data_IF_935073973387
#
_entry.id   IF_935073973387
#
_cell.length_a   1.000
_cell.length_b   1.000
_cell.length_c   1.000
_cell.angle_alpha   90.00
_cell.angle_beta   90.00
_cell.angle_gamma   90.00
#
_symmetry.space_group_name_H-M   'P 1'
#
loop_
_entity.id
_entity.type
_entity.pdbx_description
1 polymer ?
#
# COMPACT_ATOMS: atom_id res chain seq x y z
N UNK A 1 -3.69 -9.28 6.96
CA UNK A 1 -3.36 -10.11 5.54
C UNK A 1 -1.56 -9.89 5.83
N UNK A 2 -0.98 -9.10 5.60
CA UNK A 2 0.55 -9.03 4.97
C UNK A 2 1.39 -9.56 6.13
N UNK A 3 1.01 -9.93 7.04
CA UNK A 3 2.01 -10.55 8.58
C UNK A 3 2.10 -12.10 7.92
N UNK A 4 0.81 -12.50 7.63
CA UNK A 4 0.51 -14.29 7.22
C UNK A 4 1.09 -14.24 5.76
N UNK A 5 1.29 -13.87 4.90
CA UNK A 5 1.88 -13.77 3.48
C UNK A 5 0.54 -14.31 2.33
N UNK A 6 -0.62 -13.97 3.54
CA UNK A 6 -2.34 -14.40 2.43
C UNK A 6 -2.79 -13.32 1.01
N UNK A 7 -1.82 -12.05 1.09
CA UNK A 7 -1.84 -11.06 0.71
C UNK A 7 -1.51 -11.19 -0.94
N UNK A 8 -0.50 -12.42 -0.94
CA UNK A 8 -0.28 -12.54 -2.33
C UNK A 8 -1.35 -13.36 -3.39
N UNK A 9 -2.22 -13.82 -2.28
CA UNK A 9 -3.48 -14.50 -3.13
C UNK A 9 -4.30 -13.76 -3.97
N UNK A 10 -3.92 -12.31 -3.44
CA UNK A 10 -4.52 -11.00 -3.97
C UNK A 10 -4.17 -11.11 -5.41
N UNK A 11 -2.81 -11.15 -5.38
CA UNK A 11 -2.26 -11.22 -6.82
C UNK A 11 -2.67 -12.26 -7.83
N UNK A 12 -3.17 -13.16 -7.23
CA UNK A 12 -3.50 -14.21 -8.50
C UNK A 12 -4.79 -14.17 -8.54
N UNK A 13 -5.44 -13.78 -8.01
CA UNK A 13 -6.95 -13.35 -8.29
C UNK A 13 -7.18 -12.20 -9.42
N UNK A 14 -6.01 -11.40 -8.94
CA UNK A 14 -5.73 -9.72 -10.13
C UNK A 14 -5.27 -10.21 -11.28
N UNK A 15 -4.68 -11.21 -11.55
CA UNK A 15 -4.18 -11.68 -12.99
C UNK A 15 -5.23 -12.85 -13.28
N UNK A 16 -6.24 -13.29 -13.13
CA UNK A 16 -7.17 -13.92 -13.01
C UNK A 16 -8.43 -12.72 -13.94
N UNK A 17 -8.29 -11.67 -12.76
CA UNK A 17 -9.33 -10.58 -13.36
C UNK A 17 -8.93 -9.85 -14.59
N UNK A 18 -7.54 -9.66 -14.89
CA UNK A 18 -7.12 -9.12 -15.73
C UNK A 18 -6.98 -10.02 -17.12
N UNK A 19 -6.81 -11.44 -17.20
CA UNK A 19 -6.79 -12.28 -17.95
C UNK A 19 -8.49 -12.45 -18.63
N UNK A 20 -9.20 -12.01 -17.98
CA UNK A 20 -11.01 -12.45 -18.16
C UNK A 20 -11.55 -10.75 -18.48
N UNK A 21 -10.99 -9.91 -17.90
CA UNK A 21 -12.45 -8.52 -17.45
C UNK A 21 -10.98 -7.62 -18.41
N UNK A 22 -9.81 -7.76 -18.97
CA UNK A 22 -8.60 -6.69 -19.00
C UNK A 22 -8.35 -4.94 -17.97
N UNK A 23 -9.40 -5.04 -16.88
CA UNK A 23 -8.88 -4.49 -15.73
C UNK A 23 -9.07 -5.41 -14.49
N UNK A 24 -8.63 -5.04 -13.18
CA UNK A 24 -8.35 -5.42 -11.71
C UNK A 24 -9.38 -4.25 -10.95
N UNK A 25 -9.95 -3.97 -10.18
CA UNK A 25 -10.34 -3.07 -9.23
C UNK A 25 -9.98 -3.52 -7.84
N UNK A 26 -9.81 -4.75 -7.45
CA UNK A 26 -9.10 -5.32 -6.21
C UNK A 26 -8.01 -4.43 -5.55
N UNK A 27 -7.58 -4.90 -6.37
CA UNK A 27 -5.43 -4.57 -6.62
C UNK A 27 -5.32 -2.85 -6.51
N UNK A 28 -6.43 -2.22 -7.20
CA UNK A 28 -6.46 -1.10 -7.28
C UNK A 28 -6.65 -0.22 -5.80
N UNK A 29 -7.49 -0.70 -4.98
CA UNK A 29 -7.96 -0.66 -3.49
C UNK A 29 -6.88 -1.15 -2.80
N UNK A 30 -5.87 -1.83 -2.88
CA UNK A 30 -5.38 -2.47 -2.27
C UNK A 30 -4.07 -1.45 -2.23
N UNK A 31 -3.24 -1.38 -3.70
CA UNK A 31 -2.26 -0.41 -3.48
C UNK A 31 -2.10 0.79 -3.12
N UNK A 32 -3.43 1.82 -2.30
CA UNK A 32 -3.25 2.81 -1.54
C UNK A 32 -3.21 2.50 -0.29
N UNK A 33 -3.34 1.09 0.14
CA UNK A 33 -3.06 1.04 1.47
C UNK A 33 -1.45 1.03 1.70
N UNK A 34 -0.53 0.65 0.93
CA UNK A 34 0.83 1.02 1.48
C UNK A 34 1.10 2.27 1.36
N UNK A 35 0.44 3.19 0.71
CA UNK A 35 1.07 5.14 1.36
C UNK A 35 -0.02 5.01 2.95
N UNK A 36 -1.11 4.63 3.10
CA UNK A 36 -1.93 4.84 4.30
C UNK A 36 -0.76 4.63 5.50
N UNK A 37 -0.02 3.34 4.82
CA UNK A 37 0.97 2.67 6.46
C UNK A 37 1.87 3.65 6.24
N UNK A 38 2.78 3.85 4.84
CA UNK A 38 3.81 5.04 4.98
C UNK A 38 3.24 6.77 5.85
N UNK A 39 2.20 6.83 5.51
CA UNK A 39 1.67 7.75 6.34
C UNK A 39 1.59 7.93 8.01
N UNK A 40 1.56 6.93 8.19
CA UNK A 40 1.21 6.24 9.63
C UNK A 40 2.53 6.48 10.60
N UNK A 41 3.76 6.09 9.57
CA UNK A 41 5.39 5.66 9.51
C UNK A 41 5.22 7.62 10.33
N UNK A 42 5.69 8.44 8.81
CA UNK A 42 5.84 9.54 8.75
C UNK A 42 5.28 10.42 10.15
N UNK A 43 3.52 10.29 10.48
CA UNK A 43 2.96 10.86 11.89
C UNK A 43 4.14 10.44 12.79
N UNK A 44 4.49 9.11 13.07
CA UNK A 44 5.59 8.28 14.06
C UNK A 44 6.60 9.73 14.17
N UNK A 45 7.42 9.89 12.77
CA UNK A 45 8.34 10.31 12.99
C UNK A 45 8.60 11.76 13.22
N UNK A 46 7.22 12.28 12.84
CA UNK A 46 6.94 14.06 13.53
C UNK A 46 6.80 13.57 14.60
N UNK A 47 5.99 12.68 15.62
CA UNK A 47 5.29 12.73 16.83
C UNK A 47 6.47 12.11 17.91
N UNK A 48 7.61 11.20 17.62
CA UNK A 48 8.76 10.57 18.22
C UNK A 48 9.60 11.63 18.52
N UNK A 49 9.97 11.51 20.37
CA UNK A 49 11.12 11.93 20.34
C UNK A 49 12.38 11.35 20.65
N UNK A 50 11.85 9.94 20.65
CA UNK A 50 13.37 8.85 20.74
C UNK A 50 14.20 9.06 19.09
N UNK A 51 15.45 9.53 19.24
CA UNK A 51 16.23 9.24 17.91
C UNK A 51 16.19 8.26 17.74
N UNK A 52 16.52 7.61 18.38
CA UNK A 52 16.62 5.77 17.37
C UNK A 52 15.46 4.95 16.77
N UNK A 53 14.29 5.50 17.43
CA UNK A 53 13.05 5.18 16.56
C UNK A 53 13.04 6.32 15.17
N UNK A 54 12.99 7.18 15.61
CA UNK A 54 13.08 8.42 14.20
C UNK A 54 13.56 7.77 13.04
N UNK A 55 15.20 7.29 13.59
CA UNK A 55 16.08 6.87 12.47
C UNK A 55 15.36 5.64 11.31
N UNK A 56 15.25 4.57 12.48
CA UNK A 56 14.34 3.47 12.22
C UNK A 56 12.97 4.50 11.25
N UNK A 57 12.77 4.75 11.93
CA UNK A 57 10.99 5.14 10.95
C UNK A 57 11.32 5.96 9.61
N UNK A 58 12.75 6.69 9.69
CA UNK A 58 13.07 7.50 8.13
C UNK A 58 13.68 6.55 7.37
N UNK A 59 14.27 5.42 7.59
CA UNK A 59 14.37 4.08 6.68
C UNK A 59 13.59 3.26 6.43
N UNK A 60 12.55 3.30 7.08
CA UNK A 60 10.93 2.72 6.64
C UNK A 60 10.44 3.60 5.80
N UNK A 61 10.81 4.27 6.14
CA UNK A 61 9.51 5.09 5.33
C UNK A 61 9.94 5.23 3.81
N UNK A 62 11.37 5.58 3.41
CA UNK A 62 11.76 5.54 2.19
C UNK A 62 11.73 4.46 1.57
N UNK A 63 12.22 2.93 2.57
CA UNK A 63 11.67 1.83 1.79
C UNK A 63 10.45 1.60 1.24
N UNK A 64 9.70 1.97 1.74
CA UNK A 64 8.06 1.64 2.02
C UNK A 64 7.53 3.39 0.81
N UNK A 65 8.16 4.23 0.49
CA UNK A 65 7.78 4.72 -0.19
C UNK A 65 8.17 3.61 -2.13
N UNK A 66 9.07 3.17 -1.88
CA UNK A 66 9.58 2.29 -3.22
C UNK A 66 9.10 1.00 -3.23
N UNK A 67 8.05 0.83 -2.57
CA UNK A 67 7.06 -0.39 -2.31
C UNK A 67 7.25 -1.47 -1.28
N UNK A 68 8.68 -1.57 -0.55
CA UNK A 68 8.88 -2.39 0.43
C UNK A 68 8.49 -1.89 1.84
N UNK A 69 7.50 -2.82 2.50
CA UNK A 69 6.56 -2.10 3.26
C UNK A 69 7.14 -3.00 4.78
N UNK A 70 7.90 -4.14 4.63
CA UNK A 70 8.34 -5.12 5.72
C UNK A 70 8.85 -4.07 7.04
N UNK A 71 9.91 -3.41 6.22
CA UNK A 71 10.80 -2.88 7.48
C UNK A 71 9.22 -1.44 8.57
N UNK A 72 8.69 -1.39 7.81
CA UNK A 72 7.41 -0.23 8.48
C UNK A 72 6.67 -1.04 9.00
N UNK A 73 6.32 -2.23 8.92
CA UNK A 73 5.55 -3.08 9.47
C UNK A 73 5.99 -3.83 10.75
N UNK A 74 7.14 -4.63 10.65
CA UNK A 74 7.84 -5.33 11.45
C UNK A 74 8.61 -4.63 12.46
N UNK A 75 9.28 -3.28 12.13
CA UNK A 75 10.08 -2.45 12.63
C UNK A 75 9.70 -1.73 13.41
N UNK A 76 8.34 -0.52 13.11
CA UNK A 76 7.49 0.17 13.58
C UNK A 76 6.31 -0.03 14.22
N UNK A 77 5.21 -0.32 13.15
CA UNK A 77 4.25 0.25 13.57
C UNK A 77 3.43 -1.06 14.14
N UNK A 78 4.13 -2.99 13.81
CA UNK A 78 3.43 -3.82 14.83
C UNK A 78 3.64 -4.29 16.24
N UNK A 79 4.81 -3.17 16.48
CA UNK A 79 5.40 -3.48 18.26
C UNK A 79 4.36 -2.06 19.10
N UNK A 80 3.67 -1.74 18.37
CA UNK A 80 3.31 -0.97 18.88
C UNK A 80 1.39 -0.64 18.48
N UNK A 81 0.83 -1.13 19.17
CA UNK A 81 -0.52 -1.44 18.68
C UNK A 81 -1.43 -0.60 17.75
N UNK A 82 -1.50 0.74 18.92
CA UNK A 82 -1.89 2.03 18.43
C UNK A 82 -1.79 2.51 16.78
N UNK A 83 -0.79 2.74 16.41
CA UNK A 83 -0.12 2.99 15.11
C UNK A 83 -0.76 2.15 14.69
N UNK A 84 -0.66 0.48 14.91
CA UNK A 84 -0.75 -0.54 14.03
C UNK A 84 -2.64 -0.24 13.47
N UNK A 85 -3.08 0.13 14.46
CA UNK A 85 -4.92 -0.04 14.02
C UNK A 85 -5.11 0.98 13.62
N UNK A 86 -4.26 2.30 13.78
CA UNK A 86 -4.37 4.08 12.89
C UNK A 86 -4.26 3.46 11.44
N UNK A 87 -2.96 2.22 10.83
CA UNK A 87 -2.84 2.43 9.60
C UNK A 87 -3.58 1.26 8.83
N UNK A 88 -4.22 0.14 9.49
CA UNK A 88 -5.65 -0.52 9.06
C UNK A 88 -6.99 0.56 8.91
N UNK A 89 -7.13 1.29 9.76
CA UNK A 89 -8.14 2.15 9.60
C UNK A 89 -8.24 3.30 8.29
N UNK A 90 -6.90 3.62 8.36
CA UNK A 90 -6.13 4.50 7.37
C UNK A 90 -6.10 3.75 5.63
N UNK A 91 -5.96 2.58 5.77
CA UNK A 91 -6.06 1.54 4.56
C UNK A 91 -7.11 1.05 4.65
N UNK A 92 -8.29 0.99 5.44
CA UNK A 92 -10.06 0.92 5.01
C UNK A 92 -10.50 2.07 4.28
N UNK A 93 -9.98 2.79 4.52
CA UNK A 93 -10.58 4.92 4.06
C UNK A 93 -9.79 4.85 2.85
N UNK A 94 -8.69 4.81 2.55
CA UNK A 94 -7.88 4.78 1.29
C UNK A 94 -9.15 3.85 0.42
N UNK A 95 -9.11 2.39 0.57
CA UNK A 95 -9.37 1.30 -0.34
C UNK A 95 -11.09 1.92 -0.51
N UNK A 96 -11.86 2.84 0.29
CA UNK A 96 -12.98 2.71 0.46
C UNK A 96 -13.19 4.35 -0.61
N UNK A 97 -12.29 5.03 -0.45
CA UNK A 97 -12.09 6.05 -1.31
C UNK A 97 -12.15 5.88 -2.92
N UNK A 98 -11.02 5.03 -2.80
CA UNK A 98 -10.57 4.10 -4.22
C UNK A 98 -11.88 3.37 -4.83
N UNK A 99 -12.26 2.60 -4.20
CA UNK A 99 -13.85 2.13 -4.28
C UNK A 99 -14.85 3.04 -4.88
N UNK A 100 -15.21 3.73 -4.12
CA UNK A 100 -16.41 4.94 -4.52
C UNK A 100 -15.97 5.61 -5.96
N UNK A 101 -14.37 5.82 -5.73
CA UNK A 101 -14.15 6.35 -7.40
C UNK A 101 -13.92 5.53 -8.90
N UNK A 102 -14.37 4.00 -8.66
CA UNK A 102 -14.51 3.09 -9.09
C UNK A 102 -13.26 3.16 -10.04
N UNK A 103 -11.91 3.50 -9.09
CA UNK A 103 -10.34 3.60 -10.32
C UNK A 103 -10.18 1.69 -9.98
N UNK A 104 -9.53 1.97 -11.38
CA UNK A 104 -9.52 0.31 -11.41
C UNK A 104 -7.67 0.45 -12.12
N UNK A 105 -7.20 -0.84 -12.42
CA UNK A 105 -5.76 -0.80 -12.58
C UNK A 105 -6.17 -1.83 -13.74
N UNK A 106 -5.06 -1.48 -14.89
CA UNK A 106 -5.26 -2.31 -15.94
C UNK A 106 -3.82 -3.28 -16.37
N UNK A 107 -2.85 -2.77 -16.21
CA UNK A 107 -1.79 -3.83 -15.50
C UNK A 107 -1.15 -4.38 -14.46
N UNK A 108 -0.66 -5.29 -14.22
CA UNK A 108 -0.05 -5.54 -13.00
C UNK A 108 1.12 -4.66 -12.61
N UNK A 109 0.58 -3.37 -11.30
CA UNK A 109 1.98 -2.67 -10.94
C UNK A 109 2.92 -3.24 -10.57
N UNK A 110 3.99 -2.71 -10.59
CA UNK A 110 5.53 -2.75 -9.88
C UNK A 110 4.80 -2.16 -8.42
N UNK A 111 5.25 -2.57 -7.26
CA UNK A 111 5.13 -1.70 -6.09
C UNK A 111 5.39 -0.52 -5.99
N UNK A 112 5.23 0.73 -4.91
CA UNK A 112 5.45 1.78 -5.17
C UNK A 112 4.83 3.28 -5.94
N UNK A 113 5.60 3.85 -6.35
CA UNK A 113 5.74 5.22 -7.40
C UNK A 113 5.52 4.57 -8.24
N UNK A 114 6.21 3.53 -8.86
CA UNK A 114 6.09 2.66 -9.95
C UNK A 114 4.79 2.04 -10.67
N UNK A 115 3.76 1.86 -9.59
CA UNK A 115 2.06 1.82 -9.71
C UNK A 115 1.66 2.55 -10.15
N UNK A 116 2.02 3.72 -10.37
CA UNK A 116 1.39 4.91 -11.06
C UNK A 116 0.60 4.40 -13.09
N UNK A 117 1.44 4.26 -13.43
CA UNK A 117 1.31 3.99 -14.74
C UNK A 117 0.33 2.44 -15.15
N UNK A 118 -0.09 1.84 -13.80
CA UNK A 118 -0.93 0.84 -14.03
C UNK A 118 -2.17 1.33 -14.07
N UNK A 119 -3.05 2.93 -13.35
CA UNK A 119 -3.74 2.98 -13.19
C UNK A 119 -4.09 3.80 -15.07
N UNK A 120 -3.59 4.07 -15.58
CA UNK A 120 -3.57 4.60 -17.06
C UNK A 120 -4.52 3.42 -18.11
N UNK A 121 -5.23 4.08 -18.93
CA UNK A 121 -6.17 2.73 -19.80
C UNK A 121 -5.17 3.08 -21.00
N UNK A 122 -4.61 1.77 -21.19
CA UNK A 122 -4.15 1.90 -22.07
C UNK A 122 -4.53 1.71 -23.83
N UNK A 123 -5.79 2.05 -23.86
CA UNK A 123 -6.67 2.30 -25.11
C UNK A 123 -6.92 3.61 -25.37
N UNK A 124 -6.04 4.49 -24.55
CA UNK A 124 -5.65 5.86 -24.63
C UNK A 124 -4.49 6.25 -25.48
N UNK A 125 -3.50 5.08 -25.48
CA UNK A 125 -1.92 5.34 -25.48
C UNK A 125 -1.45 4.52 -27.10
N UNK A 126 -2.61 3.73 -27.57
CA UNK A 126 -2.62 3.31 -28.91
C UNK A 126 -3.39 3.75 -29.66
#
# INVERSE_FOLDING_TARGET
>A
MVIFGVHWGIVDVTTADLAALGYDPILGMTCMVCYAQIGVVLAIIKQTKDKKLKETATGAFFSGLFGVTEPAIYGITLPRKRPFVLSCIGGAVSGAIIGAFHSVLYILPSMGFFAIPAYINPKVVQ
#
